data_IF_567116343690
#
_entry.id   IF_567116343690
#
_cell.length_a   1.000
_cell.length_b   1.000
_cell.length_c   1.000
_cell.angle_alpha   90.00
_cell.angle_beta   90.00
_cell.angle_gamma   90.00
#
_symmetry.space_group_name_H-M   'P 1'
#
loop_
_entity.id
_entity.type
_entity.pdbx_description
1 polymer ?
#
# COMPACT_ATOMS: atom_id res chain seq x y z
N UNK A 1 -4.79 13.76 17.28
CA UNK A 1 -3.65 13.64 15.47
C UNK A 1 -2.18 13.82 15.72
N UNK A 2 -1.42 12.84 16.07
CA UNK A 2 -0.18 13.45 16.07
C UNK A 2 0.01 13.90 14.75
N UNK A 3 1.20 15.18 14.89
CA UNK A 3 1.53 16.30 13.86
C UNK A 3 2.40 14.81 12.42
N UNK A 4 3.09 13.50 13.07
CA UNK A 4 3.35 12.91 11.94
C UNK A 4 2.40 11.94 11.18
N UNK A 5 1.20 11.65 11.89
CA UNK A 5 0.53 10.70 10.63
C UNK A 5 -0.56 12.09 10.17
N UNK A 6 -0.76 13.19 9.85
CA UNK A 6 -0.99 14.34 9.19
C UNK A 6 0.13 14.35 8.13
N UNK A 7 1.26 14.88 8.37
CA UNK A 7 2.31 14.54 7.10
C UNK A 7 2.38 13.34 6.88
N UNK A 8 2.23 12.16 7.23
CA UNK A 8 2.08 10.88 6.28
C UNK A 8 0.98 10.82 5.19
N UNK A 9 -0.17 11.03 5.63
CA UNK A 9 -1.45 11.05 5.35
C UNK A 9 -1.32 12.19 3.97
N UNK A 10 -0.68 13.55 3.85
CA UNK A 10 -0.26 14.32 3.33
C UNK A 10 1.05 13.85 2.35
N UNK A 11 2.03 12.82 2.48
CA UNK A 11 2.86 12.44 1.21
C UNK A 11 2.35 11.70 0.85
N UNK A 12 0.83 10.67 1.27
CA UNK A 12 0.38 9.56 0.28
C UNK A 12 -1.01 10.21 -0.63
N UNK A 13 -1.05 11.26 -0.17
CA UNK A 13 -2.02 12.46 -0.97
C UNK A 13 -1.22 12.90 -2.32
N UNK A 14 -0.17 13.40 -1.71
CA UNK A 14 1.04 14.15 -2.69
C UNK A 14 1.52 12.55 -4.24
N UNK A 15 1.99 11.54 -3.63
CA UNK A 15 2.25 10.84 -4.26
C UNK A 15 1.07 10.37 -5.37
N UNK A 16 -0.21 10.14 -4.46
CA UNK A 16 -1.42 9.51 -5.37
C UNK A 16 -1.72 10.49 -6.13
N UNK A 17 -1.58 11.97 -6.27
CA UNK A 17 -1.88 13.00 -7.53
C UNK A 17 -0.42 12.89 -8.40
N UNK A 18 0.35 12.60 -8.03
CA UNK A 18 1.75 13.17 -8.62
C UNK A 18 1.22 11.56 -9.70
N UNK A 19 1.19 10.31 -9.01
CA UNK A 19 1.25 8.90 -9.86
C UNK A 19 0.10 9.06 -10.90
N UNK A 20 -1.21 10.04 -10.44
CA UNK A 20 -2.28 10.42 -11.31
C UNK A 20 -1.97 11.30 -12.59
N UNK A 21 -0.79 12.22 -12.31
CA UNK A 21 -0.63 12.89 -13.54
C UNK A 21 0.58 12.02 -14.41
N UNK A 22 1.29 11.80 -13.99
CA UNK A 22 2.18 11.05 -14.52
C UNK A 22 2.01 9.52 -15.22
N UNK A 23 0.55 8.89 -14.92
CA UNK A 23 0.16 8.09 -15.72
C UNK A 23 0.85 6.98 -15.48
N UNK A 24 1.76 6.69 -14.61
CA UNK A 24 2.72 5.77 -14.26
C UNK A 24 2.09 4.48 -12.84
N UNK A 25 1.39 4.13 -12.78
CA UNK A 25 0.84 3.43 -11.40
C UNK A 25 1.53 2.35 -11.16
N UNK A 26 2.91 2.68 -10.16
CA UNK A 26 3.90 1.47 -10.15
C UNK A 26 3.94 0.89 -8.70
N UNK A 27 3.05 1.73 -7.23
CA UNK A 27 3.05 1.50 -6.01
C UNK A 27 1.34 1.25 -5.98
N UNK A 28 1.66 0.11 -4.86
CA UNK A 28 0.80 -1.27 -4.75
C UNK A 28 0.86 -0.45 -3.09
N UNK A 29 -0.57 0.57 -2.29
CA UNK A 29 -0.07 0.88 -0.48
C UNK A 29 -0.03 -0.28 0.36
N UNK A 30 0.81 -0.99 0.22
CA UNK A 30 1.58 -1.32 1.76
C UNK A 30 1.94 -0.15 2.48
N UNK A 31 1.67 -0.26 3.90
CA UNK A 31 1.89 1.04 4.73
C UNK A 31 3.56 1.53 4.89
N UNK A 32 4.05 0.34 4.07
CA UNK A 32 5.70 0.85 3.61
C UNK A 32 5.90 2.40 3.17
N UNK A 33 5.46 3.18 3.93
CA UNK A 33 6.03 4.77 3.49
C UNK A 33 7.59 4.41 3.38
N UNK A 34 8.23 3.76 2.33
CA UNK A 34 9.32 4.57 1.66
C UNK A 34 9.21 5.82 0.98
N UNK A 35 10.70 6.64 2.28
CA UNK A 35 10.43 8.14 1.35
C UNK A 35 10.27 8.10 -0.19
N UNK A 36 8.90 8.39 -0.26
CA UNK A 36 8.38 8.98 -1.81
C UNK A 36 9.08 9.72 -2.05
N UNK A 37 10.85 9.51 -2.17
CA UNK A 37 11.28 10.58 -2.99
C UNK A 37 11.04 9.50 -4.69
N UNK A 38 10.56 11.06 -5.58
CA UNK A 38 10.82 10.59 -7.36
C UNK A 38 12.27 10.29 -7.67
N UNK A 39 13.04 8.93 -7.39
CA UNK A 39 14.04 8.95 -7.87
C UNK A 39 13.97 9.06 -8.69
N UNK A 40 13.92 9.74 -9.99
CA UNK A 40 14.06 9.54 -11.60
C UNK A 40 14.83 8.07 -11.54
N UNK A 41 14.24 7.42 -12.37
CA UNK A 41 14.11 5.92 -12.51
C UNK A 41 14.92 5.00 -11.28
N UNK A 42 13.72 4.50 -11.17
CA UNK A 42 14.01 3.29 -10.66
C UNK A 42 12.66 2.54 -11.07
N UNK A 43 12.51 1.58 -12.06
CA UNK A 43 11.80 0.40 -13.00
C UNK A 43 11.90 -0.56 -11.51
N UNK A 44 10.62 -0.76 -11.81
CA UNK A 44 9.80 -1.81 -10.89
C UNK A 44 11.21 -3.09 -10.85
N UNK A 45 11.91 -3.30 -10.17
CA UNK A 45 12.98 -3.48 -9.99
C UNK A 45 13.45 -5.45 -9.99
N UNK A 46 11.99 -5.97 -9.64
CA UNK A 46 11.95 -7.17 -9.22
C UNK A 46 11.02 -7.71 -10.25
N UNK A 47 9.66 -7.56 -11.03
CA UNK A 47 8.83 -7.69 -12.14
C UNK A 47 9.77 -7.38 -13.42
N UNK A 48 10.71 -6.90 -13.70
CA UNK A 48 11.78 -7.63 -14.77
C UNK A 48 12.88 -8.57 -14.45
N UNK A 49 12.79 -8.89 -13.43
CA UNK A 49 13.70 -9.86 -13.02
C UNK A 49 13.00 -10.99 -13.93
N UNK A 50 14.40 -12.21 -14.26
CA UNK A 50 13.58 -13.11 -14.88
C UNK A 50 12.63 -14.23 -14.04
N UNK A 51 13.44 -14.27 -12.91
CA UNK A 51 12.03 -15.26 -11.82
C UNK A 51 11.97 -14.01 -10.81
N UNK A 52 10.85 -12.88 -10.66
CA UNK A 52 10.47 -12.56 -9.85
C UNK A 52 11.22 -12.92 -8.29
N UNK A 53 11.03 -12.20 -7.26
CA UNK A 53 10.90 -12.87 -6.05
C UNK A 53 10.25 -11.47 -4.99
N UNK A 54 8.94 -11.65 -4.24
CA UNK A 54 8.40 -10.52 -3.44
C UNK A 54 8.93 -11.11 -2.08
N UNK A 55 9.38 -10.08 -1.53
CA UNK A 55 9.97 -10.38 0.14
C UNK A 55 8.54 -9.21 1.15
N UNK A 56 8.13 -10.25 1.85
CA UNK A 56 7.27 -9.57 2.96
C UNK A 56 8.19 -10.01 4.11
N UNK A 57 7.08 -8.93 5.16
CA UNK A 57 7.72 -8.87 6.66
C UNK A 57 6.68 -9.90 7.53
N UNK A 58 6.28 -10.31 6.82
CA UNK A 58 4.73 -10.92 7.35
C UNK A 58 4.21 -12.45 6.72
N UNK A 59 3.74 -12.98 7.39
CA UNK A 59 3.10 -14.63 6.86
C UNK A 59 2.16 -14.30 5.66
N UNK A 60 2.45 -14.27 4.22
CA UNK A 60 1.84 -13.70 2.77
C UNK A 60 0.15 -14.54 2.92
N UNK A 61 -0.17 -15.48 3.46
CA UNK A 61 -1.57 -16.25 3.60
C UNK A 61 -2.24 -15.70 4.24
N UNK A 62 -1.80 -14.52 5.56
CA UNK A 62 -2.61 -13.98 6.16
C UNK A 62 -3.41 -12.91 4.95
N UNK A 63 -4.67 -12.72 4.85
CA UNK A 63 -5.28 -11.88 3.99
C UNK A 63 -4.84 -10.25 4.81
N UNK A 64 -4.72 -9.63 3.27
CA UNK A 64 -5.09 -8.20 3.54
C UNK A 64 -5.95 -7.40 2.73
N UNK A 65 -6.68 -6.49 3.18
CA UNK A 65 -6.97 -5.51 2.02
C UNK A 65 -6.34 -4.43 1.79
N UNK A 66 -6.32 -3.90 0.48
CA UNK A 66 -5.53 -3.15 -0.28
C UNK A 66 -6.35 -1.79 -0.68
N UNK A 67 -5.60 -1.21 -0.75
CA UNK A 67 -5.78 0.27 -1.83
C UNK A 67 -5.12 0.96 -2.93
N UNK A 68 -5.89 0.83 -3.85
CA UNK A 68 -5.01 1.50 -5.46
C UNK A 68 -5.41 3.30 -4.49
N UNK A 69 -4.07 3.82 -5.38
CA UNK A 69 -3.81 5.26 -5.33
C UNK A 69 -4.31 6.01 -6.04
N UNK A 70 -5.04 5.75 -7.37
CA UNK A 70 -6.06 5.78 -8.13
C UNK A 70 -7.29 6.27 -7.16
N UNK A 71 -7.73 5.52 -6.32
CA UNK A 71 -9.47 5.91 -5.46
C UNK A 71 -8.97 6.43 -4.27
N UNK A 72 -7.86 6.48 -3.65
CA UNK A 72 -7.55 7.08 -2.50
C UNK A 72 -7.39 8.45 -2.46
N UNK A 73 -6.68 9.09 -4.26
CA UNK A 73 -6.37 9.97 -4.42
C UNK A 73 -8.52 10.86 -5.22
N UNK A 74 -8.75 10.06 -5.12
CA UNK A 74 -10.32 10.25 -5.77
C UNK A 74 -11.08 10.97 -4.29
N UNK A 75 -10.78 9.71 -3.54
CA UNK A 75 -11.45 10.08 -2.10
C UNK A 75 -10.79 11.36 -1.50
N UNK A 76 -10.01 11.35 -1.30
CA UNK A 76 -9.01 12.13 -1.04
C UNK A 76 -9.42 13.68 -1.52
N UNK A 77 -9.48 13.93 -2.68
CA UNK A 77 -10.00 15.22 -3.69
C UNK A 77 -11.40 15.44 -3.60
N UNK A 78 -12.39 14.61 -3.20
CA UNK A 78 -13.60 14.45 -3.00
C UNK A 78 -13.52 15.32 -1.83
N UNK A 79 -13.38 14.67 -0.92
CA UNK A 79 -13.42 15.12 0.44
C UNK A 79 -13.16 16.65 0.87
N UNK A 80 -11.64 16.81 -0.01
CA UNK A 80 -11.32 18.16 0.45
C UNK A 80 -12.45 19.38 -0.40
N UNK A 81 -12.93 18.93 -1.41
CA UNK A 81 -13.56 19.78 -2.50
C UNK A 81 -14.93 19.73 -1.46
N UNK A 82 -16.16 18.86 -1.40
CA UNK A 82 -17.28 19.20 -0.55
C UNK A 82 -17.05 19.33 0.70
N UNK A 83 -15.77 19.50 1.09
CA UNK A 83 -15.74 20.26 2.97
C UNK A 83 -16.63 19.84 3.95
N UNK A 84 -17.50 20.00 4.05
CA UNK A 84 -18.70 20.45 5.10
C UNK A 84 -19.05 19.06 5.30
N UNK A 85 -19.73 18.28 4.17
CA UNK A 85 -20.62 16.99 4.37
C UNK A 85 -19.45 15.68 4.38
N UNK A 86 -18.31 16.69 4.71
CA UNK A 86 -17.41 15.56 5.10
C UNK A 86 -16.30 15.98 6.27
N UNK A 87 -16.73 16.72 7.39
CA UNK A 87 -16.52 17.55 8.32
C UNK A 87 -16.57 16.03 9.49
N UNK A 88 -15.67 15.90 10.60
CA UNK A 88 -15.88 15.05 11.86
C UNK A 88 -16.12 13.46 10.95
N UNK A 89 -15.76 13.43 9.85
CA UNK A 89 -16.21 11.81 9.61
C UNK A 89 -14.99 11.03 9.10
N UNK A 90 -14.81 9.53 9.07
CA UNK A 90 -13.48 9.03 8.93
C UNK A 90 -14.07 7.58 8.65
N UNK A 91 -13.21 7.53 7.28
CA UNK A 91 -13.53 6.59 6.39
C UNK A 91 -12.25 5.67 6.15
N UNK A 92 -12.47 4.10 7.02
CA UNK A 92 -11.74 2.99 6.83
C UNK A 92 -11.26 2.49 5.28
N UNK A 93 -10.71 3.33 4.21
CA UNK A 93 -10.80 3.01 2.98
C UNK A 93 -9.83 1.39 2.77
N UNK A 94 -10.64 0.98 1.68
CA UNK A 94 -9.92 -0.27 1.24
C UNK A 94 -10.58 -0.17 -0.43
N UNK A 95 -9.81 -0.43 -1.01
CA UNK A 95 -10.16 -0.58 -2.73
C UNK A 95 -10.48 -2.59 -2.59
N UNK A 96 -10.23 -3.03 -2.05
CA UNK A 96 -10.55 -4.65 -2.44
C UNK A 96 -11.22 -5.12 -0.68
N UNK A 97 -11.67 -6.42 -1.27
CA UNK A 97 -12.04 -7.16 0.18
C UNK A 97 -10.76 -8.20 0.86
N UNK A 98 -10.65 -8.37 1.74
CA UNK A 98 -9.19 -9.33 2.15
C UNK A 98 -9.00 -10.23 1.19
N UNK A 99 -7.68 -9.99 0.86
CA UNK A 99 -7.47 -11.29 -0.22
C UNK A 99 -5.39 -11.58 -0.02
N UNK A 100 -5.03 -12.71 -0.09
CA UNK A 100 -3.74 -12.99 0.57
C UNK A 100 -3.09 -12.32 -0.72
N UNK A 101 -1.02 -11.93 0.02
CA UNK A 101 -0.36 -11.65 -0.89
C UNK A 101 -0.29 -12.74 -2.06
N UNK A 102 -0.44 -14.37 -1.47
CA UNK A 102 -0.63 -14.99 -2.72
C UNK A 102 -1.26 -15.41 -4.01
N UNK A 103 -2.57 -15.29 -3.65
CA UNK A 103 -3.38 -14.45 -4.81
C UNK A 103 -2.93 -13.59 -5.45
N UNK A 104 -2.56 -12.70 -4.88
CA UNK A 104 -2.06 -11.31 -5.27
C UNK A 104 -1.04 -11.66 -6.63
N UNK A 105 0.54 -12.33 -5.66
CA UNK A 105 1.17 -12.68 -7.00
C UNK A 105 0.56 -13.58 -7.85
N UNK A 106 -0.01 -14.07 -7.49
CA UNK A 106 -0.51 -15.45 -8.43
C UNK A 106 -1.22 -14.91 -10.12
N UNK A 107 -2.09 -13.93 -9.53
CA UNK A 107 -2.81 -13.06 -10.43
C UNK A 107 -2.21 -12.09 -11.10
N UNK A 108 -1.07 -11.29 -10.62
CA UNK A 108 -0.02 -10.59 -11.15
C UNK A 108 0.93 -11.67 -12.26
N UNK A 109 0.78 -12.74 -11.47
CA UNK A 109 2.29 -13.91 -12.06
C UNK A 109 1.64 -14.36 -13.79
N UNK A 110 0.50 -14.52 -13.70
CA UNK A 110 -0.47 -15.23 -14.79
C UNK A 110 -0.27 -14.05 -15.95
N UNK A 111 -0.35 -12.96 -15.54
CA UNK A 111 -0.30 -11.51 -16.16
C UNK A 111 1.02 -11.52 -17.10
N UNK A 112 1.92 -11.54 -16.44
CA UNK A 112 3.47 -11.39 -16.53
C UNK A 112 4.10 -12.78 -17.40
N UNK A 113 3.18 -13.45 -17.30
CA UNK A 113 4.10 -14.64 -17.90
C UNK A 113 4.81 -15.22 -17.04
N UNK A 114 5.24 -15.19 -15.96
CA UNK A 114 5.82 -15.49 -14.65
C UNK A 114 5.99 -15.94 -13.21
N UNK A 115 6.38 -16.73 -12.64
CA UNK A 115 5.71 -17.14 -11.44
C UNK A 115 6.83 -16.36 -9.87
N UNK A 116 5.93 -15.68 -9.58
CA UNK A 116 6.57 -14.82 -8.30
C UNK A 116 6.67 -15.55 -7.61
N UNK A 117 7.86 -15.57 -7.19
CA UNK A 117 7.90 -16.46 -5.48
C UNK A 117 8.27 -15.26 -3.94
N UNK A 118 7.23 -15.85 -2.99
CA UNK A 118 6.64 -14.77 -2.12
C UNK A 118 8.01 -15.53 -0.47
N UNK A 119 8.98 -14.73 -0.45
CA UNK A 119 9.59 -14.99 0.60
C UNK A 119 9.83 -14.42 1.92
N UNK A 120 9.32 -14.75 2.52
CA UNK A 120 8.90 -14.53 4.40
C UNK A 120 10.64 -13.78 5.05
N UNK A 121 10.36 -12.94 5.17
CA UNK A 121 11.50 -12.27 5.34
C UNK A 121 11.72 -12.11 7.68
N UNK A 122 13.01 -12.73 8.05
CA UNK A 122 13.07 -12.83 9.61
C UNK A 122 12.28 -12.05 10.40
N UNK A 123 11.40 -11.87 11.26
CA UNK A 123 11.08 -11.00 12.35
C UNK A 123 12.11 -9.61 12.71
N UNK A 124 13.25 -9.70 12.98
CA UNK A 124 14.12 -8.96 13.04
C UNK A 124 14.79 -8.62 11.57
N UNK A 125 14.87 -9.02 11.40
CA UNK A 125 15.10 -8.23 9.80
C UNK A 125 14.34 -7.47 9.04
N UNK A 126 13.01 -7.97 9.51
CA UNK A 126 11.43 -7.08 9.09
C UNK A 126 11.40 -5.85 9.66
N UNK A 127 11.50 -5.52 10.91
CA UNK A 127 11.00 -4.46 12.10
C UNK A 127 12.66 -3.64 11.66
N UNK A 128 13.72 -4.60 11.69
CA UNK A 128 14.55 -3.38 11.47
C UNK A 128 14.81 -3.21 10.20
N UNK A 129 14.74 -2.98 8.96
CA UNK A 129 14.00 -3.19 7.50
C UNK A 129 13.10 -1.68 8.16
N UNK A 130 11.89 -1.85 8.27
CA UNK A 130 10.54 -1.21 8.56
C UNK A 130 11.28 0.04 9.11
N UNK A 131 11.74 0.16 10.56
CA UNK A 131 12.13 1.33 11.13
C UNK A 131 13.28 1.86 11.00
N UNK A 132 13.97 1.54 9.86
CA UNK A 132 14.99 2.13 9.16
C UNK A 132 14.41 3.01 8.05
N UNK A 133 13.04 2.42 6.96
CA UNK A 133 12.86 3.18 6.05
C UNK A 133 11.98 3.98 6.39
N UNK A 134 11.09 4.20 7.61
CA UNK A 134 10.64 5.44 7.81
C UNK A 134 11.59 6.30 8.90
N UNK A 135 12.26 5.98 9.45
CA UNK A 135 13.64 6.96 10.25
C UNK A 135 14.61 7.27 9.95
N UNK A 136 15.28 6.43 9.05
CA UNK A 136 16.45 5.90 9.34
C UNK A 136 17.07 5.63 10.05
N UNK A 137 18.36 6.06 10.37
CA UNK A 137 19.36 5.89 11.80
C UNK A 137 18.64 6.50 12.62
N UNK A 138 17.73 7.28 12.81
CA UNK A 138 17.29 8.23 13.26
C UNK A 138 15.90 7.99 14.61
N UNK A 139 15.76 6.69 14.99
CA UNK A 139 14.62 5.64 15.69
C UNK A 139 15.46 5.77 16.91
N UNK A 140 14.18 5.87 18.01
CA UNK A 140 14.36 5.85 19.16
C UNK A 140 13.67 4.21 19.94
N UNK A 141 13.36 3.66 21.05
CA UNK A 141 12.83 2.54 21.18
C UNK A 141 11.46 2.94 20.96
N UNK A 142 11.03 3.69 21.38
CA UNK A 142 9.62 4.39 20.46
C UNK A 142 8.98 3.96 19.60
N UNK A 143 9.73 3.85 18.57
CA UNK A 143 9.25 4.00 16.94
C UNK A 143 10.17 2.25 16.75
N UNK A 144 11.21 1.79 17.23
CA UNK A 144 10.95 0.49 17.32
C UNK A 144 9.67 -0.57 17.91
N UNK A 145 9.22 -0.18 19.16
CA UNK A 145 8.04 -0.96 19.37
C UNK A 145 6.64 -0.80 18.60
N UNK A 146 6.98 0.42 18.00
CA UNK A 146 5.65 0.26 16.79
C UNK A 146 5.81 -0.66 15.93
N UNK A 147 7.60 -0.41 15.14
CA UNK A 147 7.60 -1.24 14.17
C UNK A 147 7.42 -3.04 14.35
N UNK A 148 7.66 -2.95 15.66
CA UNK A 148 7.60 -4.21 16.08
C UNK A 148 6.21 -5.28 16.14
N UNK A 149 5.51 -4.17 17.03
CA UNK A 149 3.94 -4.00 17.04
C UNK A 149 3.09 -4.30 15.13
N UNK A 150 3.84 -3.68 14.68
CA UNK A 150 2.77 -3.41 13.39
C UNK A 150 3.03 -5.06 12.31
N UNK A 151 4.35 -5.35 12.49
CA UNK A 151 5.02 -6.63 11.99
C UNK A 151 4.08 -7.75 12.72
N UNK A 152 4.11 -7.80 14.12
CA UNK A 152 3.28 -8.84 14.89
C UNK A 152 1.75 -8.80 14.50
N UNK A 153 1.40 -7.87 14.43
CA UNK A 153 -0.34 -7.38 14.39
C UNK A 153 -0.57 -7.91 12.27
N UNK A 154 0.13 -7.90 11.44
CA UNK A 154 0.19 -7.89 10.52
C UNK A 154 0.06 -9.94 10.49
N UNK A 155 1.41 -9.89 10.84
CA UNK A 155 1.27 -11.82 10.68
C UNK A 155 0.10 -12.28 11.61
N UNK A 156 -0.58 -11.85 12.22
CA UNK A 156 -1.81 -12.75 12.93
C UNK A 156 -3.02 -12.62 12.65
N UNK A 157 -3.28 -11.07 11.99
CA UNK A 157 -4.25 -10.72 11.55
C UNK A 157 -4.91 -10.28 10.51
N UNK A 158 -3.46 -9.94 9.90
CA UNK A 158 -3.98 -9.26 8.82
C UNK A 158 -4.73 -7.23 8.84
N UNK A 159 -4.80 -6.92 7.80
CA UNK A 159 -5.67 -5.67 7.97
C UNK A 159 -6.87 -6.18 6.95
N UNK A 160 -8.03 -6.16 7.49
CA UNK A 160 -9.19 -6.42 6.85
C UNK A 160 -10.08 -5.21 6.96
N UNK A 161 -10.48 -4.56 5.72
CA UNK A 161 -10.82 -3.62 5.48
C UNK A 161 -12.38 -4.01 4.59
N UNK A 162 -13.28 -2.83 4.03
CA UNK A 162 -14.29 -3.26 3.43
C UNK A 162 -14.30 -2.09 2.02
N UNK A 163 -14.60 -2.41 0.95
CA UNK A 163 -14.36 -2.03 -0.22
C UNK A 163 -16.07 -1.06 -0.61
N UNK A 164 -16.49 -1.55 0.61
CA UNK A 164 -18.08 -0.66 0.69
C UNK A 164 -17.85 0.75 1.00
N UNK A 165 -17.13 0.92 2.03
CA UNK A 165 -16.74 2.47 2.40
C UNK A 165 -16.24 3.21 0.98
N UNK A 166 -15.67 2.82 0.82
CA UNK A 166 -14.87 3.39 -0.48
C UNK A 166 -15.90 3.77 -1.74
N UNK A 167 -16.62 2.72 -1.78
CA UNK A 167 -17.70 2.85 -3.16
C UNK A 167 -18.47 3.55 -2.49
N UNK A 168 -19.34 3.52 -1.21
CA UNK A 168 -20.12 4.80 -0.89
C UNK A 168 -19.55 6.08 -1.15
N UNK A 169 -18.70 6.34 -0.87
CA UNK A 169 -17.67 7.65 -0.68
C UNK A 169 -17.73 8.47 -2.32
N UNK A 170 -17.31 6.66 -3.26
CA UNK A 170 -16.38 7.51 -4.28
C UNK A 170 -18.55 7.05 -5.50
N UNK A 171 -19.29 6.98 -5.16
CA UNK A 171 -20.65 6.59 -5.49
C UNK A 171 -19.90 5.61 -6.97
N UNK A 172 -19.33 4.84 -6.79
CA UNK A 172 -18.73 3.90 -8.21
C UNK A 172 -18.05 2.66 -7.16
N UNK A 173 -18.05 1.29 -7.80
CA UNK A 173 -17.25 0.14 -7.19
C UNK A 173 -15.78 0.95 -7.68
N UNK A 174 -14.82 0.62 -6.43
CA UNK A 174 -13.32 0.42 -6.38
C UNK A 174 -12.98 0.10 -7.53
N UNK A 175 -11.49 0.22 -7.95
CA UNK A 175 -10.75 -0.91 -8.66
C UNK A 175 -10.36 -1.69 -8.54
N UNK A 176 -10.30 -2.91 -8.78
CA UNK A 176 -10.10 -4.05 -8.68
C UNK A 176 -8.72 -4.41 -9.24
N UNK A 177 -7.88 -5.55 -8.59
CA UNK A 177 -6.93 -5.81 -8.91
C UNK A 177 -6.66 -6.10 -10.67
N UNK A 178 -7.26 -6.77 -11.63
CA UNK A 178 -6.79 -7.20 -12.60
C UNK A 178 -7.52 -5.16 -13.29
N UNK A 179 -8.21 -4.68 -13.17
CA UNK A 179 -8.09 -3.28 -13.75
C UNK A 179 -6.89 -2.35 -13.42
N UNK A 180 -6.33 -2.36 -12.52
CA UNK A 180 -5.07 -1.62 -11.81
C UNK A 180 -3.87 -2.38 -12.53
N UNK A 181 -3.91 -4.02 -12.74
CA UNK A 181 -2.73 -4.40 -13.45
C UNK A 181 -2.92 -4.29 -14.73
N UNK A 182 -4.09 -3.99 -16.12
CA UNK A 182 -4.17 -3.64 -16.97
C UNK A 182 -3.69 -1.97 -17.41
N UNK A 183 -3.60 -1.38 -16.12
CA UNK A 183 -3.33 0.12 -16.61
C UNK A 183 -1.93 -0.28 -16.00
N UNK A 184 -1.16 -1.14 -15.58
CA UNK A 184 0.60 -1.01 -15.39
C UNK A 184 1.29 -1.47 -16.26
N UNK A 185 0.91 -2.51 -17.21
CA UNK A 185 1.01 -3.52 -17.91
C UNK A 185 1.07 -2.09 -19.39
N UNK A 186 0.24 -1.12 -19.34
CA UNK A 186 0.46 -0.40 -20.73
C UNK A 186 1.31 1.02 -20.65
#
# INVERSE_FOLDING_TARGET
>A
MHHQETQNGYFAIDAAVAEQTEGDFKHFVSINSQRLKPKSASNSTWANQEKPVLKLPYDHRIPNSHIFLKDLAEASVKAIREREEHFHSQYPLSSTFPITYQDVADRVGDLLGKKIEIVKTPYEESVQRLVTAQFGQRYNAWNLNVAERLVLWYERYGLNGSPNVLKWLLGRNPITIEEWMAKSAS
#
